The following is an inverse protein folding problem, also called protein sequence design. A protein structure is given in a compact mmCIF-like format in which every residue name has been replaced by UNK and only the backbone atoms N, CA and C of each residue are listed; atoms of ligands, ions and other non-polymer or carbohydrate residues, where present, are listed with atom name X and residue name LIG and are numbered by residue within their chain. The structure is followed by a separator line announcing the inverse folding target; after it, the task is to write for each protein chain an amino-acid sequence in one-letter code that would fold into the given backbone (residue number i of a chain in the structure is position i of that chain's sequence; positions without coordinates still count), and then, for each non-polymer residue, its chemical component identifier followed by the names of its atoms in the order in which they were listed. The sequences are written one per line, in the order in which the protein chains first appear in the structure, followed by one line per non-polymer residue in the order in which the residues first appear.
data_IF_489803573332
#
_entry.id   IF_489803573332
#
_cell.length_a   1.000
_cell.length_b   1.000
_cell.length_c   1.000
_cell.angle_alpha   90.00
_cell.angle_beta   90.00
_cell.angle_gamma   90.00
#
_symmetry.space_group_name_H-M   'P 1'
#
loop_
_entity.id
_entity.type
_entity.pdbx_description
1 polymer ?
#
# COMPACT_ATOMS: atom_id res chain seq x y z
N UNK A 1 74.62 -39.11 -22.91
CA UNK A 1 73.43 -39.81 -23.24
C UNK A 1 72.52 -39.29 -22.06
N UNK A 2 71.46 -38.52 -22.61
CA UNK A 2 70.63 -37.55 -21.38
C UNK A 2 69.74 -38.24 -22.05
N UNK A 3 68.76 -38.83 -20.26
CA UNK A 3 67.51 -39.57 -20.81
C UNK A 3 66.62 -38.72 -20.34
N UNK A 4 65.71 -38.12 -20.77
CA UNK A 4 64.49 -37.05 -21.07
C UNK A 4 63.28 -38.31 -20.53
N UNK A 5 62.84 -37.59 -18.85
CA UNK A 5 61.50 -38.13 -18.21
C UNK A 5 60.31 -37.22 -18.88
N UNK A 6 59.37 -38.30 -19.61
CA UNK A 6 58.21 -37.59 -19.84
C UNK A 6 57.21 -37.68 -18.55
N UNK A 7 57.25 -37.13 -17.92
CA UNK A 7 55.90 -36.50 -16.76
C UNK A 7 54.63 -36.38 -17.70
N UNK A 8 53.76 -37.37 -17.47
CA UNK A 8 52.35 -36.76 -18.23
C UNK A 8 51.65 -36.88 -17.26
N UNK A 9 51.12 -35.45 -17.14
CA UNK A 9 50.06 -34.71 -16.28
C UNK A 9 48.58 -35.55 -16.48
N UNK A 10 48.00 -36.20 -15.79
CA UNK A 10 46.72 -36.36 -16.35
C UNK A 10 45.82 -35.35 -14.92
N UNK A 11 45.24 -34.19 -16.10
CA UNK A 11 44.18 -32.90 -15.56
C UNK A 11 42.74 -33.56 -15.43
N UNK A 12 42.52 -34.41 -13.85
CA UNK A 12 41.10 -34.73 -14.12
C UNK A 12 40.22 -33.29 -13.75
N UNK A 13 39.44 -32.79 -15.08
CA UNK A 13 38.49 -31.93 -15.12
C UNK A 13 37.22 -32.25 -14.19
N UNK A 14 37.40 -31.88 -12.81
CA UNK A 14 35.88 -32.06 -12.02
C UNK A 14 34.71 -31.45 -12.44
N UNK A 15 33.92 -31.82 -13.15
CA UNK A 15 32.65 -31.35 -13.75
C UNK A 15 31.79 -30.72 -12.64
N UNK A 16 31.66 -29.53 -12.32
CA UNK A 16 31.12 -29.27 -11.57
C UNK A 16 29.64 -29.02 -12.32
N UNK A 17 28.66 -29.79 -11.93
CA UNK A 17 27.54 -29.67 -12.49
C UNK A 17 26.67 -28.98 -11.36
N UNK A 18 26.32 -27.47 -11.94
CA UNK A 18 25.04 -27.02 -11.46
C UNK A 18 24.15 -27.66 -11.49
N UNK A 19 23.23 -28.12 -11.00
CA UNK A 19 21.75 -28.86 -10.58
C UNK A 19 21.30 -27.47 -10.55
N UNK A 20 20.52 -26.62 -11.62
CA UNK A 20 19.65 -25.42 -11.66
C UNK A 20 18.62 -25.85 -11.07
N UNK A 21 17.77 -26.03 -9.69
CA UNK A 21 16.78 -25.86 -9.51
C UNK A 21 15.38 -25.06 -10.12
N UNK A 22 15.59 -25.32 -11.06
CA UNK A 22 14.59 -24.79 -11.72
C UNK A 22 12.85 -25.18 -11.39
N UNK A 23 12.64 -24.46 -9.75
CA UNK A 23 11.41 -24.55 -9.33
C UNK A 23 10.41 -23.64 -10.53
N UNK A 24 9.57 -23.88 -11.06
CA UNK A 24 8.45 -23.83 -11.65
C UNK A 24 7.70 -23.72 -10.92
N UNK A 25 7.94 -22.40 -9.63
CA UNK A 25 6.68 -22.21 -8.88
C UNK A 25 6.15 -21.47 -9.51
N UNK A 26 4.91 -21.34 -10.07
CA UNK A 26 4.07 -20.62 -10.83
C UNK A 26 3.56 -19.48 -9.78
N UNK A 27 4.64 -18.09 -10.27
CA UNK A 27 4.57 -16.97 -10.18
C UNK A 27 3.37 -16.30 -9.59
N UNK A 28 3.24 -15.87 -8.32
CA UNK A 28 1.59 -15.25 -8.06
C UNK A 28 1.42 -13.75 -9.29
N UNK A 29 0.35 -14.05 -9.64
CA UNK A 29 -0.13 -12.79 -10.70
C UNK A 29 -1.30 -12.49 -10.51
N UNK A 30 -1.99 -12.79 -9.26
CA UNK A 30 -3.39 -12.10 -8.95
C UNK A 30 -3.14 -10.89 -7.98
N UNK A 31 -3.82 -9.91 -7.71
CA UNK A 31 -3.47 -9.12 -7.10
C UNK A 31 -4.55 -9.45 -5.97
N UNK A 32 -3.99 -8.71 -4.82
CA UNK A 32 -4.91 -8.60 -3.61
C UNK A 32 -6.33 -7.45 -3.85
N UNK A 33 -7.15 -7.70 -3.16
CA UNK A 33 -8.18 -7.43 -2.92
C UNK A 33 -8.58 -6.32 -1.58
N UNK A 34 -9.38 -5.18 -2.12
CA UNK A 34 -9.13 -4.10 -1.06
C UNK A 34 -10.76 -4.01 -0.77
N UNK A 35 -11.48 -3.95 0.26
CA UNK A 35 -12.75 -3.47 0.45
C UNK A 35 -12.81 -2.43 1.51
N UNK A 36 -12.95 -1.42 1.05
CA UNK A 36 -12.63 0.16 2.04
C UNK A 36 -13.62 0.10 2.71
N UNK A 37 -14.06 0.02 4.60
CA UNK A 37 -15.43 0.51 4.91
C UNK A 37 -15.50 1.92 4.98
N UNK A 38 -14.26 2.75 5.67
CA UNK A 38 -14.09 3.75 5.98
C UNK A 38 -13.04 4.57 5.45
N UNK A 39 -13.55 5.82 5.58
CA UNK A 39 -13.86 6.59 5.35
C UNK A 39 -14.51 6.37 3.71
N UNK A 40 -16.00 6.73 3.64
CA UNK A 40 -17.04 6.57 2.57
C UNK A 40 -16.72 7.43 1.53
N UNK A 41 -17.01 7.05 0.45
CA UNK A 41 -16.52 7.88 -0.97
C UNK A 41 -17.46 8.95 -0.76
N UNK A 42 -16.71 10.31 -0.70
CA UNK A 42 -17.67 11.46 -0.55
C UNK A 42 -17.76 12.15 0.94
N UNK A 43 -17.30 11.22 1.88
CA UNK A 43 -16.71 11.91 3.32
C UNK A 43 -16.29 13.11 3.69
N UNK A 44 -17.14 13.72 4.29
CA UNK A 44 -16.51 14.68 5.05
C UNK A 44 -15.70 14.89 6.42
N UNK A 45 -14.54 14.89 6.69
CA UNK A 45 -13.95 14.63 7.33
C UNK A 45 -13.61 16.15 8.05
N UNK A 46 -13.40 15.95 9.80
CA UNK A 46 -12.99 17.21 10.17
C UNK A 46 -11.66 17.39 10.70
N UNK A 47 -11.15 19.19 10.14
CA UNK A 47 -9.70 19.10 10.24
C UNK A 47 -10.13 19.45 11.88
N UNK A 48 -8.20 19.07 12.10
CA UNK A 48 -7.96 19.16 13.67
C UNK A 48 -8.58 18.07 14.54
N UNK A 49 -8.96 16.54 14.09
CA UNK A 49 -9.32 15.10 14.25
C UNK A 49 -8.80 14.51 13.89
N UNK A 50 -8.58 12.93 13.83
CA UNK A 50 -8.28 12.05 13.57
C UNK A 50 -9.36 11.13 12.92
N UNK A 51 -9.16 10.63 11.65
CA UNK A 51 -9.82 9.61 10.77
C UNK A 51 -9.78 8.57 10.88
N UNK A 52 -11.31 7.87 11.22
CA UNK A 52 -11.38 6.25 11.23
C UNK A 52 -11.23 5.72 10.21
N UNK A 53 -9.89 4.87 9.72
CA UNK A 53 -10.20 3.87 9.09
C UNK A 53 -10.59 2.13 9.38
N UNK A 54 -11.14 2.10 8.17
CA UNK A 54 -11.86 0.40 8.60
C UNK A 54 -11.67 -0.17 7.00
N UNK A 55 -10.54 -1.21 6.79
CA UNK A 55 -10.92 -1.64 5.44
C UNK A 55 -10.41 -3.70 5.52
N UNK A 56 -11.11 -4.31 4.79
CA UNK A 56 -10.73 -5.60 4.57
C UNK A 56 -9.74 -5.91 3.39
N UNK A 57 -8.37 -6.47 3.21
CA UNK A 57 -7.61 -7.01 2.42
C UNK A 57 -7.48 -8.63 2.59
N UNK A 58 -7.59 -9.00 1.18
CA UNK A 58 -7.56 -10.03 0.87
C UNK A 58 -6.67 -10.59 -0.51
N UNK A 59 -5.72 -11.56 0.04
CA UNK A 59 -5.01 -12.59 -1.32
C UNK A 59 -5.56 -13.82 -1.57
N UNK A 60 -4.83 -14.48 -2.42
CA UNK A 60 -5.22 -15.63 -3.20
C UNK A 60 -3.82 -16.23 -2.05
N UNK A 61 -2.62 -16.05 -2.28
CA UNK A 61 -1.33 -16.46 -1.41
C UNK A 61 -1.18 -16.09 -0.24
N UNK A 62 -0.36 -14.26 -0.38
CA UNK A 62 0.04 -13.74 0.67
C UNK A 62 0.04 -12.10 0.52
N UNK A 63 -0.27 -11.42 1.22
CA UNK A 63 -0.46 -10.14 1.55
C UNK A 63 0.54 -9.40 2.07
N UNK A 64 1.31 -8.66 1.45
CA UNK A 64 2.52 -7.77 1.70
C UNK A 64 2.26 -6.27 2.73
N UNK A 65 1.88 -5.68 2.26
CA UNK A 65 1.98 -4.03 2.83
C UNK A 65 0.55 -3.57 2.25
N UNK A 66 -0.13 -2.42 2.94
CA UNK A 66 -0.98 -1.16 2.49
C UNK A 66 0.07 -0.13 2.76
N UNK A 67 -0.93 0.64 1.57
CA UNK A 67 -0.05 2.19 2.28
C UNK A 67 -1.61 3.03 1.88
N UNK A 68 -1.78 4.01 2.78
CA UNK A 68 -2.38 5.14 2.76
C UNK A 68 -2.03 6.40 2.15
N UNK A 69 -2.66 6.89 1.08
CA UNK A 69 -2.16 8.40 0.94
C UNK A 69 -2.96 9.45 0.78
N UNK A 70 -3.13 10.82 1.54
CA UNK A 70 -4.52 11.37 1.63
C UNK A 70 -3.29 12.55 0.78
N UNK A 71 -3.86 13.55 -0.77
CA UNK A 71 -3.54 14.59 -1.25
C UNK A 71 -5.09 15.30 -1.42
N UNK A 72 -4.15 16.32 -1.94
CA UNK A 72 -5.54 17.89 -2.53
C UNK A 72 -5.94 17.48 -3.64
N UNK A 73 -7.02 17.50 -3.73
CA UNK A 73 -7.81 17.61 -5.31
C UNK A 73 -8.01 19.30 -5.91
N UNK A 74 -7.72 19.93 -5.65
CA UNK A 74 -8.04 21.54 -5.61
C UNK A 74 -8.37 21.98 -7.02
N UNK A 75 -7.58 21.29 -8.05
CA UNK A 75 -7.51 21.92 -9.41
C UNK A 75 -8.41 20.46 -10.31
N UNK A 76 -9.22 19.40 -9.23
CA UNK A 76 -10.11 18.61 -10.01
C UNK A 76 -9.75 17.46 -10.94
N UNK A 77 -8.36 17.10 -10.43
CA UNK A 77 -7.34 16.30 -11.45
C UNK A 77 -7.98 14.97 -11.45
N UNK A 78 -7.82 14.20 -11.96
CA UNK A 78 -7.95 12.95 -12.10
C UNK A 78 -6.93 11.92 -11.71
N UNK A 79 -7.19 10.58 -11.16
CA UNK A 79 -5.46 9.77 -11.30
C UNK A 79 -5.32 9.16 -12.54
N UNK A 80 -6.09 9.73 -14.08
CA UNK A 80 -5.57 8.97 -15.40
C UNK A 80 -4.83 9.64 -15.75
N UNK A 81 -4.31 11.05 -15.51
CA UNK A 81 -3.49 11.56 -16.50
C UNK A 81 -2.03 12.38 -14.78
N UNK A 82 -1.32 12.64 -15.22
CA UNK A 82 -0.35 13.46 -14.43
C UNK A 82 -0.71 14.93 -13.90
N UNK A 83 -0.93 15.14 -12.93
CA UNK A 83 -1.48 16.48 -12.18
C UNK A 83 -0.06 17.81 -12.88
N UNK A 84 -0.52 18.97 -13.00
CA UNK A 84 -0.06 19.75 -13.82
C UNK A 84 -0.11 21.24 -12.30
N UNK A 85 0.03 21.46 -11.46
CA UNK A 85 0.17 22.31 -10.05
C UNK A 85 0.14 23.71 -10.87
N UNK A 86 -0.67 24.16 -10.59
CA UNK A 86 -0.97 25.37 -10.84
C UNK A 86 -1.96 26.03 -9.90
N UNK A 87 -1.20 26.72 -8.83
CA UNK A 87 -1.80 27.69 -8.01
C UNK A 87 -1.50 28.10 -6.64
N UNK A 88 -1.27 29.47 -5.92
CA UNK A 88 -1.72 29.69 -4.61
C UNK A 88 -0.60 28.57 -3.43
N UNK A 89 -0.28 29.26 -2.29
CA UNK A 89 0.31 29.21 -1.46
C UNK A 89 -0.37 28.63 -0.18
N UNK A 90 -1.24 27.99 -0.07
CA UNK A 90 -1.84 27.27 1.03
C UNK A 90 -1.10 25.59 0.74
N UNK A 91 -0.71 25.59 1.77
CA UNK A 91 -0.69 24.44 2.49
C UNK A 91 -1.34 22.94 2.79
N UNK A 92 -2.01 22.52 1.88
CA UNK A 92 -2.52 21.36 1.33
C UNK A 92 -2.19 20.38 2.79
N UNK A 93 -2.92 19.49 3.19
CA UNK A 93 -2.54 18.56 3.90
C UNK A 93 -2.46 17.18 3.54
N UNK A 94 -1.29 16.64 3.36
CA UNK A 94 -0.35 15.45 2.67
C UNK A 94 -0.72 14.13 4.02
N UNK A 95 -1.04 13.41 3.83
CA UNK A 95 -0.37 12.18 4.56
C UNK A 95 -0.25 11.11 3.62
N UNK A 96 0.85 10.36 3.81
CA UNK A 96 1.43 9.36 3.79
C UNK A 96 1.83 8.19 4.62
N UNK A 97 1.55 6.74 4.76
CA UNK A 97 2.05 6.07 5.81
C UNK A 97 1.84 4.65 5.17
N UNK A 98 3.14 3.52 4.89
CA UNK A 98 2.64 2.25 4.78
C UNK A 98 2.47 1.79 6.26
N UNK A 99 2.08 0.42 6.06
CA UNK A 99 2.33 -0.62 7.18
C UNK A 99 1.85 -1.92 6.68
N UNK A 100 2.52 -3.21 7.07
CA UNK A 100 2.93 -4.66 7.19
C UNK A 100 1.35 -5.07 7.09
N UNK A 101 1.20 -6.15 6.34
CA UNK A 101 0.26 -7.09 6.13
C UNK A 101 1.21 -8.36 6.28
N UNK A 102 2.34 -8.70 6.01
CA UNK A 102 3.04 -9.74 5.74
C UNK A 102 2.50 -10.38 6.79
N UNK A 103 2.70 -12.37 6.25
CA UNK A 103 2.08 -13.63 6.48
C UNK A 103 0.48 -13.61 6.97
N UNK A 104 0.03 -12.95 6.33
CA UNK A 104 -1.12 -12.75 6.34
C UNK A 104 -1.92 -13.07 5.18
N UNK A 105 -3.08 -14.14 4.77
CA UNK A 105 -3.96 -13.82 3.37
C UNK A 105 -5.13 -13.09 3.34
N UNK A 106 -5.84 -12.81 4.69
CA UNK A 106 -7.04 -11.73 4.89
C UNK A 106 -6.40 -11.07 6.43
N UNK A 107 -6.76 -9.57 6.44
CA UNK A 107 -6.48 -8.59 7.15
C UNK A 107 -7.62 -8.00 7.56
N UNK A 108 -8.24 -8.09 8.70
CA UNK A 108 -9.48 -6.45 8.74
C UNK A 108 -8.36 -5.44 9.37
N UNK A 109 -8.42 -4.15 9.04
CA UNK A 109 -7.85 -3.35 9.72
C UNK A 109 -8.33 -2.29 9.69
N UNK A 110 -8.46 -1.69 11.80
CA UNK A 110 -9.25 -0.70 12.18
C UNK A 110 -7.99 -0.08 12.80
N UNK A 111 -8.11 1.86 12.71
CA UNK A 111 -6.82 2.32 13.35
C UNK A 111 -7.57 3.76 13.23
N UNK A 112 -7.42 4.69 13.94
CA UNK A 112 -6.95 6.51 13.78
C UNK A 112 -5.93 6.95 13.93
N UNK A 113 -4.90 6.24 12.75
CA UNK A 113 -3.34 6.94 13.16
C UNK A 113 -3.46 8.18 11.89
N UNK A 114 -4.49 8.62 11.04
CA UNK A 114 -4.46 9.59 10.06
C UNK A 114 -5.38 10.61 11.15
N UNK A 115 -4.09 11.39 11.41
CA UNK A 115 -5.00 13.02 11.97
C UNK A 115 -4.53 14.49 11.30
N UNK A 116 -5.78 14.77 10.56
CA UNK A 116 -5.77 15.92 9.90
C UNK A 116 -5.33 17.15 11.05
N UNK A 117 -4.06 17.72 10.83
CA UNK A 117 -3.81 19.01 11.74
C UNK A 117 -4.98 20.38 11.82
N UNK A 118 -5.15 21.02 12.70
CA UNK A 118 -6.00 21.75 13.03
C UNK A 118 -5.47 23.09 11.87
N UNK A 119 -4.67 23.30 11.34
CA UNK A 119 -4.58 24.19 9.88
C UNK A 119 -4.53 23.67 8.99
N UNK A 120 -4.94 22.61 7.92
CA UNK A 120 -5.50 22.17 7.24
C UNK A 120 -5.85 22.40 5.91
N UNK A 121 -5.72 22.67 5.57
CA UNK A 121 -6.49 23.72 4.07
C UNK A 121 -7.87 23.31 4.28
N UNK A 122 -9.12 23.76 3.97
CA UNK A 122 -10.21 23.19 3.52
C UNK A 122 -10.90 22.61 2.49
N UNK A 123 -11.31 21.81 1.69
CA UNK A 123 -11.64 21.69 0.01
C UNK A 123 -11.46 20.17 -0.11
N UNK A 124 -11.29 20.11 -0.94
CA UNK A 124 -11.54 18.28 -2.04
C UNK A 124 -9.98 18.00 -2.01
N UNK A 125 -10.21 16.61 -1.72
CA UNK A 125 -8.51 15.92 -1.13
C UNK A 125 -9.08 14.33 -2.12
N UNK A 126 -7.75 13.58 -2.56
CA UNK A 126 -8.18 12.25 -2.72
C UNK A 126 -7.42 11.35 -1.38
N UNK A 127 -8.54 10.13 -1.05
CA UNK A 127 -7.83 9.01 -0.39
C UNK A 127 -7.22 8.40 -1.10
N UNK A 128 -6.32 7.33 -1.55
CA UNK A 128 -6.11 6.26 -2.09
C UNK A 128 -5.15 5.51 -1.11
N UNK A 129 -5.31 3.96 -1.64
CA UNK A 129 -5.33 3.16 -0.97
C UNK A 129 -4.86 2.02 -1.78
N UNK A 130 -3.67 1.72 -1.67
CA UNK A 130 -2.60 0.83 -2.02
C UNK A 130 -2.79 -0.74 -1.63
N UNK A 131 -2.86 -1.68 -1.80
CA UNK A 131 -2.54 -2.89 -1.18
C UNK A 131 -1.72 -3.44 -2.37
N UNK A 132 -0.15 -4.06 -1.65
CA UNK A 132 0.91 -5.02 -2.62
C UNK A 132 0.71 -6.38 -1.72
N UNK A 133 0.98 -7.64 -2.52
CA UNK A 133 0.90 -8.68 -2.12
C UNK A 133 2.72 -8.68 -1.94
N UNK A 134 2.86 -10.33 -1.40
CA UNK A 134 4.28 -10.17 -1.28
C UNK A 134 5.28 -11.02 -2.33
N UNK A 135 4.44 -11.01 -3.97
CA UNK A 135 4.96 -11.31 -5.13
C UNK A 135 5.04 -9.62 -5.89
N UNK A 136 4.17 -8.94 -5.50
CA UNK A 136 4.55 -7.87 -5.92
C UNK A 136 3.25 -7.02 -6.60
N UNK A 137 2.69 -7.80 -6.76
CA UNK A 137 1.06 -7.22 -7.84
C UNK A 137 0.49 -6.76 -6.91
N UNK A 138 -0.44 -5.26 -7.06
CA UNK A 138 -0.78 -4.35 -6.78
C UNK A 138 -2.21 -3.81 -6.94
N UNK A 139 -3.07 -3.44 -6.51
CA UNK A 139 -4.47 -3.04 -6.23
C UNK A 139 -4.01 -1.77 -5.24
N UNK A 140 -5.57 -1.09 -6.09
CA UNK A 140 -5.74 0.48 -5.69
C UNK A 140 -6.95 0.64 -6.06
N UNK A 141 -7.29 1.34 -4.45
CA UNK A 141 -8.79 1.99 -4.23
C UNK A 141 -9.00 3.37 -3.91
N UNK A 142 -9.35 4.00 -4.80
CA UNK A 142 -9.41 5.68 -4.43
C UNK A 142 -10.87 5.85 -4.29
N UNK A 143 -11.12 7.04 -3.10
CA UNK A 143 -12.11 8.00 -2.56
C UNK A 143 -12.04 9.36 -2.61
N UNK A 144 -13.05 10.18 -3.21
CA UNK A 144 -12.96 11.61 -2.65
C UNK A 144 -13.39 12.01 -1.49
N UNK A 145 -13.13 12.45 -0.95
CA UNK A 145 -12.99 13.23 0.31
C UNK A 145 -12.73 14.58 0.64
N UNK A 146 -13.89 15.68 1.77
CA UNK A 146 -13.61 16.85 1.98
C UNK A 146 -12.82 17.13 2.90
N UNK A 147 -12.13 17.99 3.19
CA UNK A 147 -11.70 18.22 4.30
C UNK A 147 -12.81 19.58 4.88
N UNK A 148 -13.00 19.88 6.31
CA UNK A 148 -14.17 20.89 7.01
C UNK A 148 -13.75 21.10 8.08
N UNK A 149 -13.89 22.35 8.67
CA UNK A 149 -14.05 22.54 9.78
C UNK A 149 -15.92 22.60 10.52
N UNK A 150 -16.35 22.03 9.98
CA UNK A 150 -17.64 21.60 10.28
C UNK A 150 -18.33 20.37 10.07
N UNK A 151 -17.36 19.31 9.70
CA UNK A 151 -17.66 18.16 9.33
C UNK A 151 -18.24 17.43 11.15
N UNK A 152 -19.22 16.98 10.86
CA UNK A 152 -19.82 15.97 12.28
C UNK A 152 -18.51 14.81 12.66
N UNK A 153 -18.59 14.85 14.15
CA UNK A 153 -17.34 14.28 14.48
C UNK A 153 -18.30 12.83 14.52
N UNK A 154 -17.87 11.46 13.45
CA UNK A 154 -18.46 10.62 13.99
C UNK A 154 -17.98 10.17 15.52
N UNK A 155 -18.97 9.89 16.32
CA UNK A 155 -18.79 8.94 17.54
C UNK A 155 -19.33 7.85 17.20
N UNK A 156 -18.17 6.78 17.62
CA UNK A 156 -18.43 5.25 17.06
C UNK A 156 -19.81 4.97 18.43
N UNK A 157 -20.96 4.75 17.88
CA UNK A 157 -21.52 4.04 18.80
C UNK A 157 -20.90 3.19 19.30
N UNK A 158 -20.48 2.61 20.87
CA UNK A 158 -20.73 1.59 21.36
C UNK A 158 -21.24 0.62 21.42
N UNK A 159 -21.34 -1.01 20.25
CA UNK A 159 -21.62 -1.83 20.46
C UNK A 159 -22.12 -2.38 21.80
N UNK A 160 -22.95 -1.92 22.27
CA UNK A 160 -23.99 -2.80 23.34
C UNK A 160 -24.11 -4.12 23.08
N UNK A 161 -22.82 -4.92 23.24
CA UNK A 161 -23.53 -6.16 23.72
C UNK A 161 -24.28 -6.13 24.46
N UNK A 162 -25.62 -6.49 24.30
CA UNK A 162 -26.61 -7.13 25.08
C UNK A 162 -26.42 -8.69 25.17
N UNK A 163 -26.71 -8.97 26.44
CA UNK A 163 -26.71 -10.36 26.60
C UNK A 163 -27.55 -11.19 26.57
#
# INVERSE_FOLDING_TARGET
MKKIFFVSILSAILGVSFVSCDKDEASDTVKPVITLGAPKNGAELLIGADVHFEADFSDDVMLGSYLIEIHSNFDNHTHKAPATRAGKAEKPFFFKKSYSLSGKRNAHVHHHDIVIPANATAGKYHLMIYCTDAAGNQSLVARDIALSHHAEKHDHDEHKHHE
#
